data_IF_429158476715
#
_entry.id   IF_429158476715
#
_cell.length_a   1.000
_cell.length_b   1.000
_cell.length_c   1.000
_cell.angle_alpha   90.00
_cell.angle_beta   90.00
_cell.angle_gamma   90.00
#
_symmetry.space_group_name_H-M   'P 1'
#
loop_
_entity.id
_entity.type
_entity.pdbx_description
1 polymer ?
#
# COMPACT_ATOMS: atom_id res chain seq x y z
N UNK A 1 34.25 33.48 14.95
CA UNK A 1 34.69 31.95 15.28
C UNK A 1 33.56 31.47 15.51
N UNK A 2 32.94 32.09 17.12
CA UNK A 2 31.47 32.02 17.53
C UNK A 2 30.72 31.93 17.62
N UNK A 3 30.48 32.78 16.69
CA UNK A 3 29.03 33.48 16.31
C UNK A 3 29.00 32.41 14.76
N UNK A 4 29.83 32.29 13.99
CA UNK A 4 29.69 31.06 12.90
C UNK A 4 29.29 29.64 13.24
N UNK A 5 29.94 29.43 14.68
CA UNK A 5 29.30 27.93 14.73
C UNK A 5 28.39 28.22 16.10
N UNK A 6 27.70 29.23 16.51
CA UNK A 6 26.31 29.40 16.84
C UNK A 6 25.31 29.27 15.65
N UNK A 7 25.80 29.67 14.64
CA UNK A 7 24.98 30.00 13.71
C UNK A 7 24.70 28.31 12.79
N UNK A 8 26.25 27.82 12.79
CA UNK A 8 26.02 26.51 12.33
C UNK A 8 25.13 25.45 12.71
N UNK A 9 25.11 25.34 14.44
CA UNK A 9 24.49 24.93 15.18
C UNK A 9 22.67 24.86 14.89
N UNK A 10 22.33 26.44 15.05
CA UNK A 10 21.26 26.64 14.66
C UNK A 10 20.76 26.07 13.81
N UNK A 11 21.39 26.15 12.08
CA UNK A 11 21.03 25.79 11.35
C UNK A 11 20.77 23.93 11.39
N UNK A 12 21.68 23.39 11.99
CA UNK A 12 21.94 21.62 11.67
C UNK A 12 20.89 21.64 12.78
N UNK A 13 20.37 22.48 13.72
CA UNK A 13 19.01 21.74 15.20
C UNK A 13 18.15 21.87 14.26
N UNK A 14 17.94 22.68 13.41
CA UNK A 14 16.56 22.57 12.85
C UNK A 14 16.17 21.39 11.66
N UNK A 15 17.59 20.98 11.32
CA UNK A 15 17.48 19.89 10.30
C UNK A 15 16.61 18.50 10.97
N UNK A 16 15.94 17.70 9.86
CA UNK A 16 15.11 16.81 10.10
C UNK A 16 15.33 15.39 10.24
N UNK A 17 17.19 15.51 9.05
CA UNK A 17 17.72 14.83 8.50
C UNK A 17 19.10 14.95 9.93
N UNK A 18 19.27 13.07 10.30
CA UNK A 18 20.84 13.35 10.98
C UNK A 18 21.62 13.78 10.58
N UNK A 19 22.76 14.28 11.41
CA UNK A 19 23.87 14.69 10.91
C UNK A 19 24.88 14.47 12.34
N UNK A 20 26.27 13.97 12.05
CA UNK A 20 27.09 13.67 12.54
C UNK A 20 28.42 13.97 11.73
N UNK A 21 29.04 14.52 12.48
CA UNK A 21 30.60 14.90 11.73
C UNK A 21 31.71 14.09 13.23
N UNK A 22 32.14 14.01 12.47
CA UNK A 22 33.75 12.90 13.19
C UNK A 22 34.97 13.45 12.55
N UNK A 23 36.15 13.86 13.12
CA UNK A 23 37.25 13.68 12.96
C UNK A 23 37.97 12.52 12.44
N UNK A 24 39.47 12.87 12.21
CA UNK A 24 39.89 11.69 11.27
C UNK A 24 40.50 10.64 12.23
N UNK A 25 40.34 10.59 13.53
CA UNK A 25 40.04 9.43 14.44
C UNK A 25 38.88 8.58 14.72
N UNK A 26 37.53 9.14 14.40
CA UNK A 26 36.36 8.91 14.57
C UNK A 26 35.42 9.34 15.20
N UNK A 27 36.31 10.86 16.06
CA UNK A 27 35.51 11.14 17.23
C UNK A 27 34.54 12.07 16.91
N UNK A 28 33.32 12.42 17.59
CA UNK A 28 32.19 13.17 17.20
C UNK A 28 32.23 14.37 17.65
N UNK A 29 32.83 15.58 16.69
CA UNK A 29 33.08 16.77 16.88
C UNK A 29 31.91 17.51 16.71
N UNK A 30 30.32 17.23 15.91
CA UNK A 30 28.98 17.39 16.18
C UNK A 30 27.76 16.75 16.10
N UNK A 31 27.08 16.65 16.48
CA UNK A 31 25.91 15.45 16.24
C UNK A 31 24.60 16.41 16.35
N UNK A 32 23.97 16.84 15.71
CA UNK A 32 22.39 17.48 15.78
C UNK A 32 21.54 16.71 16.91
N UNK A 33 20.48 17.67 16.78
CA UNK A 33 19.52 16.86 18.04
C UNK A 33 18.84 15.66 17.15
N UNK A 34 18.43 15.79 15.80
CA UNK A 34 17.71 14.46 14.89
C UNK A 34 18.94 13.24 15.39
N UNK A 35 20.09 13.16 14.87
CA UNK A 35 21.04 12.32 15.28
C UNK A 35 21.05 11.64 16.67
N UNK A 36 21.27 12.70 17.38
CA UNK A 36 21.04 12.40 19.04
C UNK A 36 19.72 11.42 19.53
N UNK A 37 18.76 11.85 19.16
CA UNK A 37 17.73 11.02 18.85
C UNK A 37 17.33 10.18 18.32
N UNK A 38 18.00 9.41 17.21
CA UNK A 38 18.21 8.38 16.75
C UNK A 38 19.20 7.32 17.15
N UNK A 39 20.23 7.76 17.59
CA UNK A 39 21.50 6.66 18.02
C UNK A 39 20.97 6.76 19.47
N UNK A 40 20.35 7.63 20.01
CA UNK A 40 19.97 7.18 21.39
C UNK A 40 20.99 8.29 22.63
N UNK A 41 21.86 9.42 21.96
CA UNK A 41 23.21 9.59 22.32
C UNK A 41 22.71 11.27 23.21
N UNK A 42 23.26 11.01 24.46
CA UNK A 42 23.35 12.33 25.16
C UNK A 42 24.13 13.65 24.59
N UNK A 43 23.42 14.42 25.29
CA UNK A 43 24.45 15.96 24.18
C UNK A 43 25.74 15.71 24.99
N UNK A 44 26.48 15.01 25.86
CA UNK A 44 27.37 15.41 26.39
C UNK A 44 28.68 14.08 25.03
N UNK A 45 27.95 13.51 24.04
CA UNK A 45 28.95 12.75 23.35
C UNK A 45 29.69 13.41 22.58
N UNK A 46 30.11 14.44 22.55
CA UNK A 46 30.97 15.11 21.62
C UNK A 46 32.52 15.05 22.15
N UNK A 47 33.41 14.47 21.09
CA UNK A 47 34.90 13.99 21.82
C UNK A 47 34.65 12.62 22.07
N UNK A 48 33.75 11.65 22.07
CA UNK A 48 34.00 9.83 21.82
C UNK A 48 33.78 9.62 20.75
N UNK A 49 34.55 8.44 20.84
CA UNK A 49 34.23 7.72 19.89
C UNK A 49 33.04 6.98 18.92
N UNK A 50 32.64 7.61 17.88
CA UNK A 50 31.16 7.27 17.18
C UNK A 50 31.11 5.64 17.24
N UNK A 51 31.58 4.84 17.32
CA UNK A 51 31.32 3.66 17.65
C UNK A 51 31.15 3.21 18.87
N UNK A 52 31.49 3.72 19.69
CA UNK A 52 30.96 3.52 21.53
C UNK A 52 29.60 3.95 21.51
N UNK A 53 29.14 5.03 20.69
CA UNK A 53 27.44 5.54 20.57
C UNK A 53 26.66 4.70 19.25
N UNK A 54 27.19 4.02 18.60
CA UNK A 54 26.61 3.46 17.52
C UNK A 54 27.11 2.06 17.35
N UNK A 55 27.02 1.08 17.45
CA UNK A 55 27.62 0.02 17.84
C UNK A 55 27.32 -0.97 16.48
N UNK A 56 26.25 -0.65 15.35
CA UNK A 56 26.22 -1.74 14.78
C UNK A 56 27.14 -2.07 13.43
N UNK A 57 27.39 -2.81 13.20
CA UNK A 57 28.39 -3.58 12.15
C UNK A 57 28.22 -3.11 11.04
N UNK A 58 27.01 -2.67 10.55
CA UNK A 58 26.69 -2.09 8.80
C UNK A 58 27.27 -0.76 8.73
N UNK A 59 26.60 -0.09 10.01
CA UNK A 59 27.01 1.55 9.91
C UNK A 59 28.68 1.45 9.93
N UNK A 60 29.46 0.53 10.90
CA UNK A 60 31.11 0.60 11.23
C UNK A 60 31.70 0.26 9.42
N UNK A 61 31.24 -0.94 8.93
CA UNK A 61 31.23 -1.18 7.77
C UNK A 61 31.76 -0.29 6.96
N UNK A 62 30.67 0.33 6.81
CA UNK A 62 29.95 2.17 5.62
C UNK A 62 31.35 3.38 6.21
N UNK A 63 31.67 3.24 7.44
CA UNK A 63 32.20 4.26 7.53
C UNK A 63 33.80 3.67 7.46
N UNK A 64 34.47 2.72 6.98
CA UNK A 64 35.60 2.21 6.71
C UNK A 64 35.53 1.99 5.42
N UNK A 65 34.43 1.88 4.34
CA UNK A 65 34.24 1.82 3.15
C UNK A 65 34.77 3.27 2.73
N UNK A 66 33.73 4.37 2.93
CA UNK A 66 34.30 5.74 2.86
C UNK A 66 35.07 5.94 3.08
N UNK A 67 36.53 5.72 4.00
CA UNK A 67 37.49 6.28 4.57
C UNK A 67 38.26 5.59 3.30
N UNK A 68 38.11 4.57 2.32
CA UNK A 68 38.45 3.88 1.46
C UNK A 68 38.24 5.07 -0.20
N UNK A 69 36.76 4.98 0.04
CA UNK A 69 36.15 4.97 -1.52
C UNK A 69 35.76 6.28 -1.27
N UNK A 70 36.24 7.45 -0.56
CA UNK A 70 35.20 8.53 -0.24
C UNK A 70 34.27 8.76 0.31
N UNK A 71 33.53 7.67 -0.66
CA UNK A 71 31.96 7.81 0.06
C UNK A 71 31.52 6.36 0.17
N UNK A 72 30.46 6.18 0.88
CA UNK A 72 29.82 5.05 1.35
C UNK A 72 28.09 5.24 1.77
N UNK A 73 26.80 4.19 1.30
CA UNK A 73 25.70 4.03 1.57
C UNK A 73 25.52 2.85 2.40
N UNK A 74 24.58 2.97 2.97
CA UNK A 74 23.67 1.73 3.78
C UNK A 74 22.71 1.97 4.44
N UNK A 75 22.07 1.43 4.59
CA UNK A 75 20.56 1.09 4.82
C UNK A 75 20.50 0.41 6.19
N UNK A 76 19.79 0.79 7.39
CA UNK A 76 19.48 -0.11 8.34
C UNK A 76 18.09 0.23 8.99
N UNK A 77 17.51 -0.60 9.99
CA UNK A 77 16.23 -0.14 10.45
C UNK A 77 16.81 -0.03 12.07
N UNK A 78 16.28 0.96 12.61
CA UNK A 78 16.06 1.63 13.51
C UNK A 78 14.62 2.00 14.69
N UNK A 79 14.00 1.20 15.51
CA UNK A 79 12.77 1.46 16.01
C UNK A 79 11.44 1.05 15.17
N UNK A 80 11.94 0.05 14.25
CA UNK A 80 10.56 0.27 13.76
C UNK A 80 10.95 1.45 12.27
N UNK A 81 12.06 2.03 11.95
CA UNK A 81 11.95 2.47 11.05
C UNK A 81 13.20 2.66 10.47
N UNK A 82 12.86 3.24 8.65
CA UNK A 82 14.27 2.22 8.25
C UNK A 82 15.06 3.69 7.57
N UNK A 83 16.28 3.89 7.92
CA UNK A 83 17.04 4.80 7.73
C UNK A 83 18.28 4.69 6.66
N UNK A 84 18.49 5.53 5.92
CA UNK A 84 19.94 5.89 4.92
C UNK A 84 20.75 6.42 5.53
N UNK A 85 21.65 5.72 5.59
CA UNK A 85 23.16 6.79 5.86
C UNK A 85 24.02 6.83 4.57
N UNK A 86 24.03 8.57 4.54
CA UNK A 86 24.32 8.60 3.74
C UNK A 86 26.48 9.10 4.42
N UNK A 87 27.41 8.68 4.00
CA UNK A 87 28.39 8.81 4.78
C UNK A 87 29.46 9.04 3.90
N UNK A 88 30.49 9.97 4.07
CA UNK A 88 31.09 10.87 2.91
C UNK A 88 32.29 11.87 3.95
N UNK A 89 33.97 11.00 3.07
CA UNK A 89 34.82 11.69 3.58
C UNK A 89 34.94 13.17 3.51
N UNK A 90 35.63 13.98 4.36
CA UNK A 90 35.95 15.26 3.90
C UNK A 90 37.00 14.96 3.86
N UNK A 91 37.72 15.94 2.75
CA UNK A 91 39.12 16.06 2.61
C UNK A 91 39.35 17.82 2.33
N UNK A 92 40.53 18.23 2.58
CA UNK A 92 41.43 19.60 2.47
C UNK A 92 42.66 19.50 2.25
N UNK A 93 43.28 20.32 0.68
CA UNK A 93 44.60 19.78 0.64
C UNK A 93 45.02 18.42 0.50
N UNK A 94 43.76 17.62 -0.05
CA UNK A 94 44.34 16.19 0.01
C UNK A 94 44.56 15.27 0.97
N UNK A 95 44.29 15.68 1.73
CA UNK A 95 44.23 15.34 3.43
C UNK A 95 43.22 15.54 3.97
N UNK A 96 42.67 13.91 4.91
CA UNK A 96 41.65 13.56 5.42
C UNK A 96 41.29 14.76 6.50
N UNK A 97 40.48 15.14 7.04
CA UNK A 97 39.84 15.94 8.17
C UNK A 97 38.78 15.61 8.36
N UNK A 98 38.29 14.56 8.09
CA UNK A 98 37.04 14.24 8.77
C UNK A 98 36.09 13.64 8.46
N UNK A 99 34.80 12.75 8.42
CA UNK A 99 33.74 12.50 7.93
C UNK A 99 32.14 12.81 8.59
N UNK A 100 31.51 12.64 7.28
CA UNK A 100 29.97 13.33 7.79
C UNK A 100 29.48 12.71 7.50
N UNK A 101 28.09 12.10 8.44
CA UNK A 101 27.32 11.30 8.37
C UNK A 101 25.75 11.67 8.38
N UNK A 102 25.23 11.66 7.59
CA UNK A 102 24.06 12.03 7.31
C UNK A 102 23.02 10.80 7.24
N UNK A 103 21.93 11.24 8.29
CA UNK A 103 20.88 10.20 8.36
C UNK A 103 19.67 10.53 7.72
N UNK A 104 19.05 10.11 6.76
CA UNK A 104 17.52 10.27 6.39
C UNK A 104 16.42 9.11 6.57
N UNK A 105 15.58 9.60 7.32
CA UNK A 105 13.87 8.73 7.66
C UNK A 105 13.85 8.26 5.94
N UNK A 106 14.02 6.86 5.66
CA UNK A 106 13.32 7.04 4.36
C UNK A 106 12.11 5.99 4.30
N UNK A 107 11.30 5.85 5.60
CA UNK A 107 10.71 4.64 5.71
C UNK A 107 9.12 4.59 5.17
N UNK A 108 8.82 6.01 4.90
CA UNK A 108 7.70 5.75 3.95
C UNK A 108 8.40 5.70 2.55
N UNK A 109 9.16 5.96 1.80
CA UNK A 109 9.41 6.16 0.31
C UNK A 109 9.82 4.52 0.19
N UNK A 110 11.10 4.02 0.75
CA UNK A 110 10.49 2.28 1.15
C UNK A 110 9.30 1.70 1.41
N UNK A 111 8.46 1.83 1.48
CA UNK A 111 7.12 1.56 2.33
C UNK A 111 6.07 1.65 0.49
N UNK A 112 6.39 3.05 0.17
CA UNK A 112 5.78 3.56 -0.87
C UNK A 112 6.27 2.69 -2.33
N UNK A 113 7.78 2.19 -2.00
CA UNK A 113 8.35 1.26 -3.76
C UNK A 113 7.98 -0.16 -3.14
N UNK A 114 8.04 -0.79 -1.93
CA UNK A 114 7.55 -1.91 -2.05
C UNK A 114 6.49 -2.54 -2.12
N UNK A 115 5.34 -1.19 -2.04
CA UNK A 115 3.95 -1.50 -2.50
C UNK A 115 3.91 -1.94 -3.93
N UNK A 116 4.75 -0.22 -4.37
CA UNK A 116 4.68 -0.24 -5.86
C UNK A 116 5.29 -1.80 -6.32
N UNK A 117 6.42 -2.33 -5.81
CA UNK A 117 6.66 -3.45 -6.44
C UNK A 117 5.93 -4.70 -6.43
N UNK A 118 4.94 -4.75 -5.04
CA UNK A 118 4.26 -5.54 -4.52
C UNK A 118 3.11 -5.83 -5.93
N UNK A 119 2.58 -4.39 -5.88
CA UNK A 119 1.37 -4.18 -6.79
C UNK A 119 1.87 -4.75 -8.53
N UNK A 120 3.09 -4.22 -8.67
CA UNK A 120 3.37 -4.82 -10.31
C UNK A 120 3.57 -6.50 -10.45
N UNK A 121 3.62 -7.38 -8.89
CA UNK A 121 4.21 -8.10 -9.39
C UNK A 121 2.86 -9.12 -9.35
N UNK A 122 2.06 -8.63 -8.74
CA UNK A 122 0.39 -9.20 -7.86
C UNK A 122 -0.48 -8.88 -9.49
N UNK A 123 0.16 -8.10 -10.39
CA UNK A 123 -0.53 -7.18 -11.40
C UNK A 123 -0.29 -8.64 -12.47
N UNK A 124 0.96 -8.96 -12.49
CA UNK A 124 1.74 -10.09 -13.92
C UNK A 124 1.25 -11.35 -13.45
N UNK A 125 0.73 -11.70 -12.12
CA UNK A 125 0.31 -13.06 -12.01
C UNK A 125 -1.15 -13.03 -11.96
N UNK A 126 -2.14 -12.05 -11.58
CA UNK A 126 -3.13 -12.13 -11.72
C UNK A 126 -3.74 -12.21 -13.62
N UNK A 127 -2.82 -11.57 -13.81
CA UNK A 127 -3.29 -11.15 -15.29
C UNK A 127 -2.80 -12.40 -16.12
N UNK A 128 -1.90 -13.23 -15.87
CA UNK A 128 -1.17 -14.87 -16.34
C UNK A 128 -2.17 -15.80 -16.56
N UNK A 129 -2.57 -15.98 -15.15
CA UNK A 129 -3.50 -17.08 -14.72
C UNK A 129 -4.18 -17.67 -16.07
N UNK A 130 -5.75 -16.39 -15.83
CA UNK A 130 -6.50 -15.77 -16.77
C UNK A 130 -5.81 -16.39 -18.33
N UNK A 131 -5.08 -15.77 -18.67
CA UNK A 131 -4.28 -15.55 -19.95
C UNK A 131 -3.92 -17.28 -20.46
N UNK A 132 -2.94 -18.15 -19.37
CA UNK A 132 -2.75 -19.38 -19.29
C UNK A 132 -3.66 -20.06 -19.75
N UNK A 133 -5.70 -20.13 -19.14
CA UNK A 133 -6.49 -20.86 -18.89
C UNK A 133 -7.21 -20.66 -20.41
N UNK A 134 -7.25 -19.21 -21.26
CA UNK A 134 -7.53 -18.87 -22.69
C UNK A 134 -6.51 -20.28 -23.47
N UNK A 135 -4.83 -19.33 -23.69
CA UNK A 135 -4.36 -20.11 -24.04
C UNK A 135 -4.50 -21.92 -24.17
N UNK A 136 -4.74 -22.12 -23.01
CA UNK A 136 -4.62 -23.99 -23.07
C UNK A 136 -5.40 -24.49 -23.61
N UNK A 137 -7.01 -23.47 -23.67
CA UNK A 137 -8.39 -24.32 -23.91
C UNK A 137 -8.09 -24.29 -25.56
N UNK A 138 -7.30 -22.92 -25.83
CA UNK A 138 -7.61 -22.74 -27.52
C UNK A 138 -6.40 -23.30 -28.01
N UNK A 139 -5.18 -24.27 -27.35
CA UNK A 139 -4.27 -25.05 -28.11
C UNK A 139 -4.98 -26.28 -28.25
N UNK A 140 -5.73 -26.82 -26.80
CA UNK A 140 -6.35 -28.43 -26.95
C UNK A 140 -7.72 -28.59 -27.77
N UNK A 141 -8.25 -27.21 -28.62
CA UNK A 141 -9.47 -27.30 -29.57
C UNK A 141 -8.62 -26.63 -31.03
N UNK A 142 -7.58 -26.48 -30.98
CA UNK A 142 -6.49 -26.59 -32.38
C UNK A 142 -6.17 -27.49 -32.48
N UNK A 143 -5.49 -28.48 -31.48
CA UNK A 143 -5.13 -29.79 -31.31
C UNK A 143 -5.41 -31.02 -31.82
N UNK A 144 -7.18 -30.79 -31.83
CA UNK A 144 -8.13 -31.67 -32.01
C UNK A 144 -8.37 -32.60 -31.00
N UNK A 145 -7.84 -31.82 -29.42
CA UNK A 145 -7.68 -32.91 -28.76
C UNK A 145 -9.41 -32.84 -27.58
N UNK A 146 -10.12 -32.09 -27.99
CA UNK A 146 -11.52 -31.51 -27.26
C UNK A 146 -12.44 -32.00 -28.21
N UNK A 147 -13.08 -33.06 -27.78
CA UNK A 147 -14.72 -33.76 -28.52
C UNK A 147 -15.47 -32.68 -29.18
N UNK A 148 -16.46 -33.04 -30.15
CA UNK A 148 -17.21 -31.60 -30.52
C UNK A 148 -18.11 -31.20 -29.45
N UNK A 149 -18.79 -32.58 -28.86
CA UNK A 149 -19.25 -32.41 -27.91
C UNK A 149 -19.25 -31.51 -26.45
N UNK A 150 -18.02 -31.48 -25.83
CA UNK A 150 -17.15 -30.69 -25.07
C UNK A 150 -16.75 -29.21 -26.14
N UNK A 151 -17.01 -28.65 -26.97
CA UNK A 151 -16.15 -27.51 -27.83
C UNK A 151 -16.77 -26.52 -27.33
N UNK A 152 -17.95 -26.55 -26.67
CA UNK A 152 -18.88 -25.28 -26.57
C UNK A 152 -18.40 -24.78 -24.82
N UNK A 153 -18.13 -26.04 -23.94
CA UNK A 153 -17.53 -25.98 -22.82
C UNK A 153 -16.21 -25.09 -22.93
N UNK A 154 -15.41 -25.20 -23.87
CA UNK A 154 -13.92 -24.92 -23.98
C UNK A 154 -13.92 -23.45 -24.33
N UNK A 155 -14.88 -23.18 -25.29
CA UNK A 155 -15.30 -21.79 -25.34
C UNK A 155 -16.02 -20.89 -25.22
N UNK A 156 -16.98 -21.46 -24.11
CA UNK A 156 -17.73 -20.70 -22.32
C UNK A 156 -16.07 -20.26 -21.84
N UNK A 157 -15.27 -21.40 -21.64
CA UNK A 157 -14.10 -21.23 -20.71
C UNK A 157 -13.48 -19.98 -21.23
N UNK A 158 -13.14 -20.00 -22.31
CA UNK A 158 -12.29 -18.83 -22.95
C UNK A 158 -12.67 -18.15 -23.02
N UNK A 159 -14.30 -17.59 -22.88
CA UNK A 159 -15.10 -16.59 -23.15
C UNK A 159 -15.08 -15.75 -21.63
N UNK A 160 -15.10 -16.76 -20.62
CA UNK A 160 -15.51 -16.60 -19.24
C UNK A 160 -14.15 -15.75 -18.99
N UNK A 161 -12.88 -16.39 -18.68
CA UNK A 161 -11.70 -15.69 -18.87
C UNK A 161 -10.91 -14.32 -19.84
N UNK A 162 -11.56 -14.40 -20.29
CA UNK A 162 -11.44 -13.08 -21.11
C UNK A 162 -12.14 -12.01 -20.62
N UNK A 163 -13.45 -12.42 -20.24
CA UNK A 163 -14.29 -11.28 -19.57
C UNK A 163 -13.73 -10.71 -18.87
N UNK A 164 -13.08 -12.13 -17.46
CA UNK A 164 -12.33 -11.34 -16.09
C UNK A 164 -11.56 -10.64 -16.57
N UNK A 165 -10.13 -10.70 -17.36
CA UNK A 165 -9.18 -10.55 -17.61
C UNK A 165 -9.81 -8.74 -17.92
N UNK A 166 -10.79 -8.60 -19.31
CA UNK A 166 -10.93 -6.94 -19.10
C UNK A 166 -11.16 -6.35 -17.98
N UNK A 167 -12.20 -6.69 -16.71
CA UNK A 167 -12.99 -6.35 -15.88
C UNK A 167 -11.39 -6.24 -14.68
N UNK A 168 -10.47 -6.93 -14.53
CA UNK A 168 -9.01 -7.09 -14.00
C UNK A 168 -8.07 -5.42 -14.64
N UNK A 169 -8.87 -5.53 -15.84
CA UNK A 169 -7.45 -4.16 -16.75
C UNK A 169 -8.07 -2.92 -16.54
N UNK A 170 -9.46 -3.21 -16.50
CA UNK A 170 -10.21 -1.82 -15.88
C UNK A 170 -10.12 -1.40 -14.73
N UNK A 171 -10.13 -2.51 -13.61
CA UNK A 171 -9.85 -1.88 -12.21
C UNK A 171 -8.47 -1.86 -11.84
N UNK A 172 -7.57 -2.16 -12.90
CA UNK A 172 -6.05 -1.85 -12.70
C UNK A 172 -6.17 -0.08 -13.38
N UNK A 173 -6.64 0.00 -14.37
CA UNK A 173 -6.46 1.47 -14.84
C UNK A 173 -7.15 2.52 -13.91
N UNK A 174 -8.09 1.63 -13.57
CA UNK A 174 -9.04 2.98 -12.11
C UNK A 174 -8.35 3.30 -11.34
N UNK A 175 -7.83 2.38 -10.68
CA UNK A 175 -6.95 2.41 -9.45
C UNK A 175 -5.42 3.01 -9.53
N UNK A 176 -4.99 3.70 -10.92
CA UNK A 176 -4.04 3.93 -11.33
C UNK A 176 -4.13 5.15 -11.52
N UNK A 177 -5.31 5.29 -11.98
CA UNK A 177 -5.77 6.92 -12.09
C UNK A 177 -6.27 7.55 -10.48
N UNK A 178 -6.61 7.06 -9.22
CA UNK A 178 -6.56 7.27 -8.25
C UNK A 178 -5.44 7.59 -7.29
N UNK A 179 -4.31 6.86 -8.00
CA UNK A 179 -3.31 7.38 -7.42
C UNK A 179 -2.28 8.17 -8.22
N UNK A 180 -2.95 8.29 -8.92
CA UNK A 180 -1.74 9.89 -9.67
C UNK A 180 -2.60 11.07 -8.98
N UNK A 181 -3.82 10.57 -8.24
CA UNK A 181 -4.06 12.39 -7.40
C UNK A 181 -4.58 13.64 -7.87
N UNK A 182 -5.27 13.41 -9.41
CA UNK A 182 -5.82 14.16 -9.60
C UNK A 182 -6.97 14.41 -9.47
N UNK A 183 -7.05 15.79 -9.46
CA UNK A 183 -8.00 16.73 -8.25
C UNK A 183 -9.15 16.21 -9.31
N UNK A 184 -10.43 15.34 -8.72
CA UNK A 184 -11.54 14.65 -9.23
C UNK A 184 -12.97 15.76 -8.67
N UNK A 185 -13.63 16.29 -9.61
CA UNK A 185 -14.63 17.22 -9.66
C UNK A 185 -15.95 16.75 -8.26
N UNK A 186 -15.50 17.12 -6.96
CA UNK A 186 -16.56 16.91 -6.43
C UNK A 186 -18.01 17.50 -6.69
N UNK A 187 -18.79 17.14 -5.94
CA UNK A 187 -20.79 17.61 -5.92
C UNK A 187 -21.39 17.39 -5.04
N UNK A 188 -22.17 17.83 -4.79
CA UNK A 188 -23.08 17.27 -3.23
C UNK A 188 -23.84 16.03 -3.91
N UNK A 189 -23.43 14.55 -2.94
CA UNK A 189 -24.08 13.78 -2.80
C UNK A 189 -24.52 13.13 -2.22
N UNK A 190 -25.84 12.78 -2.38
CA UNK A 190 -26.54 12.02 -1.25
C UNK A 190 -26.40 10.63 -0.94
N UNK A 191 -26.12 9.97 0.03
CA UNK A 191 -25.46 9.15 0.17
C UNK A 191 -26.62 7.88 0.13
N UNK A 192 -27.83 8.45 0.98
CA UNK A 192 -29.23 7.25 0.78
C UNK A 192 -29.41 6.70 -0.50
N UNK A 193 -29.36 7.96 -1.60
CA UNK A 193 -29.92 7.61 -2.87
C UNK A 193 -28.65 6.35 -3.80
N UNK A 194 -27.88 7.25 -3.01
CA UNK A 194 -26.57 6.16 -3.77
C UNK A 194 -26.72 4.60 -3.19
N UNK A 195 -27.10 4.45 -2.30
CA UNK A 195 -27.21 3.49 -1.58
C UNK A 195 -28.56 2.44 -2.31
N UNK A 196 -29.54 3.21 -2.08
CA UNK A 196 -30.62 2.74 -3.11
C UNK A 196 -30.53 2.38 -4.53
N UNK A 197 -29.51 2.94 -5.20
CA UNK A 197 -29.25 2.65 -6.70
C UNK A 197 -28.11 1.54 -6.64
N UNK A 198 -27.52 1.14 -5.98
CA UNK A 198 -26.47 0.55 -5.56
C UNK A 198 -27.50 -0.96 -5.38
N UNK A 199 -28.22 -1.52 -4.42
CA UNK A 199 -28.84 -1.82 -4.15
C UNK A 199 -30.12 -2.59 -5.16
N UNK A 200 -30.61 -1.65 -5.74
CA UNK A 200 -31.26 -1.53 -6.73
C UNK A 200 -30.45 -2.80 -7.79
N UNK A 201 -29.56 -1.90 -8.37
CA UNK A 201 -28.61 -2.88 -9.49
C UNK A 201 -28.19 -4.53 -9.01
N UNK A 202 -27.93 -4.64 -7.72
CA UNK A 202 -27.86 -5.83 -7.43
C UNK A 202 -29.08 -6.63 -6.94
N UNK A 203 -30.64 -6.14 -6.96
CA UNK A 203 -31.49 -7.22 -7.13
C UNK A 203 -31.45 -8.46 -7.41
N UNK A 204 -31.08 -8.52 -8.26
CA UNK A 204 -31.39 -9.66 -9.67
C UNK A 204 -30.15 -10.59 -8.99
N UNK A 205 -28.90 -10.33 -8.89
CA UNK A 205 -28.00 -11.04 -7.91
C UNK A 205 -28.57 -11.43 -6.38
N UNK A 206 -29.03 -10.95 -6.11
CA UNK A 206 -29.53 -10.94 -4.48
C UNK A 206 -30.30 -12.14 -4.86
N UNK A 207 -31.85 -12.00 -5.28
CA UNK A 207 -32.86 -12.83 -5.80
C UNK A 207 -32.42 -14.43 -5.91
N UNK A 208 -31.08 -14.00 -7.20
CA UNK A 208 -30.81 -15.67 -7.64
C UNK A 208 -29.68 -16.20 -6.58
N UNK A 209 -29.31 -15.76 -4.94
CA UNK A 209 -28.97 -16.14 -4.40
C UNK A 209 -29.79 -16.03 -3.01
N UNK A 210 -31.28 -15.79 -2.95
CA UNK A 210 -32.29 -15.68 -1.98
C UNK A 210 -31.82 -14.94 -0.81
N UNK A 211 -30.81 -13.78 -0.82
CA UNK A 211 -30.90 -12.70 -0.14
C UNK A 211 -31.54 -11.78 -0.24
N UNK A 212 -31.91 -11.19 1.16
CA UNK A 212 -32.55 -10.12 0.61
C UNK A 212 -31.84 -8.71 1.15
N UNK A 213 -31.86 -8.00 0.70
CA UNK A 213 -31.67 -6.80 0.86
C UNK A 213 -32.21 -5.48 1.28
N UNK A 214 -32.08 -4.65 2.21
CA UNK A 214 -32.56 -3.59 2.96
C UNK A 214 -31.85 -2.17 3.38
N UNK A 215 -32.46 -1.15 3.21
CA UNK A 215 -31.80 -0.06 2.39
C UNK A 215 -32.61 1.01 3.61
N UNK A 216 -31.87 1.74 5.16
CA UNK A 216 -32.56 2.16 5.59
C UNK A 216 -31.56 3.60 5.63
N UNK A 217 -32.13 4.47 6.28
CA UNK A 217 -31.57 5.86 7.05
C UNK A 217 -32.50 6.87 6.28
N UNK A 218 -31.24 8.42 6.71
CA UNK A 218 -32.06 9.67 6.34
C UNK A 218 -31.23 10.08 5.02
N UNK A 219 -31.61 10.74 4.17
CA UNK A 219 -30.95 11.69 3.19
C UNK A 219 -29.34 12.05 3.76
N UNK A 220 -28.78 11.87 3.36
CA UNK A 220 -27.43 12.60 4.07
C UNK A 220 -26.08 12.98 2.66
N UNK A 221 -26.07 14.35 2.43
CA UNK A 221 -25.62 14.98 1.62
C UNK A 221 -24.15 15.24 2.15
N UNK A 222 -23.64 14.87 1.19
CA UNK A 222 -21.95 14.75 1.40
C UNK A 222 -21.19 15.12 0.23
N UNK A 223 -19.86 16.34 0.27
CA UNK A 223 -19.50 16.85 -0.88
C UNK A 223 -18.68 15.41 -1.43
N UNK A 224 -18.35 15.13 -2.75
CA UNK A 224 -17.72 13.63 -3.00
C UNK A 224 -18.02 13.62 -4.60
N UNK A 225 -17.12 12.41 -4.90
CA UNK A 225 -17.30 12.11 -6.63
C UNK A 225 -18.22 11.12 -6.49
N UNK A 226 -20.05 10.91 -6.91
CA UNK A 226 -20.59 10.24 -6.96
C UNK A 226 -20.36 8.86 -7.65
N UNK A 227 -19.52 9.11 -8.55
CA UNK A 227 -19.49 7.38 -8.79
C UNK A 227 -18.26 6.86 -8.12
N UNK A 228 -17.48 7.47 -7.58
CA UNK A 228 -16.53 6.71 -6.38
C UNK A 228 -17.36 6.36 -4.83
N UNK A 229 -18.36 7.05 -4.93
CA UNK A 229 -19.54 6.98 -3.47
C UNK A 229 -20.15 6.00 -4.25
N UNK A 230 -21.28 5.79 -4.98
CA UNK A 230 -21.52 4.35 -5.57
C UNK A 230 -20.96 3.11 -5.92
N UNK A 231 -19.17 3.13 -6.47
CA UNK A 231 -18.65 2.10 -6.29
C UNK A 231 -18.26 1.30 -5.46
N UNK A 232 -17.39 2.23 -3.90
CA UNK A 232 -17.79 1.88 -2.70
C UNK A 232 -18.96 0.69 -2.18
N UNK A 233 -20.20 2.01 -2.17
CA UNK A 233 -21.26 1.26 -1.72
C UNK A 233 -21.56 -0.28 -2.59
N UNK A 234 -21.53 -0.27 -3.56
CA UNK A 234 -21.56 -1.24 -4.79
C UNK A 234 -20.82 -2.63 -3.89
N UNK A 235 -19.68 -2.29 -3.82
CA UNK A 235 -18.48 -3.48 -3.96
C UNK A 235 -18.82 -3.95 -2.43
N UNK A 236 -18.96 -3.12 -1.65
CA UNK A 236 -19.56 -3.71 -0.41
C UNK A 236 -20.82 -4.46 -0.31
N UNK A 237 -21.59 -3.64 -1.40
CA UNK A 237 -23.12 -5.24 -1.29
C UNK A 237 -22.91 -5.85 -1.94
N UNK A 238 -22.29 -5.93 -3.22
CA UNK A 238 -22.00 -7.32 -3.83
C UNK A 238 -21.10 -8.12 -2.92
N UNK A 239 -19.79 -8.00 -2.47
CA UNK A 239 -19.45 -8.74 -1.64
C UNK A 239 -20.54 -9.36 -0.69
N UNK A 240 -21.32 -8.39 -0.03
CA UNK A 240 -22.13 -8.65 1.21
C UNK A 240 -23.52 -9.57 0.66
N UNK A 241 -23.70 -9.76 -0.79
CA UNK A 241 -24.29 -10.91 -1.13
C UNK A 241 -23.49 -12.55 -1.59
N UNK A 242 -22.43 -12.22 -2.49
CA UNK A 242 -21.64 -12.91 -3.10
C UNK A 242 -21.44 -14.07 -1.60
N UNK A 243 -20.83 -13.75 -0.68
CA UNK A 243 -20.32 -14.30 0.62
C UNK A 243 -21.57 -14.52 1.87
N UNK A 244 -22.57 -14.58 0.94
CA UNK A 244 -23.76 -14.42 2.08
C UNK A 244 -24.33 -16.36 1.89
N UNK A 245 -25.05 -16.58 2.53
CA UNK A 245 -26.06 -18.03 3.22
C UNK A 245 -27.06 -17.68 2.20
N UNK A 246 -27.40 -19.01 1.96
CA UNK A 246 -28.92 -18.86 1.13
C UNK A 246 -30.17 -18.74 2.02
N UNK A 247 -30.58 -17.70 1.36
CA UNK A 247 -31.62 -17.08 2.52
C UNK A 247 -31.13 -16.35 3.38
N UNK A 248 -30.07 -15.63 3.05
CA UNK A 248 -29.38 -14.97 4.39
C UNK A 248 -29.83 -12.99 3.84
N UNK A 249 -29.19 -12.31 4.61
CA UNK A 249 -30.03 -10.22 4.57
C UNK A 249 -28.63 -10.07 4.27
N UNK A 250 -29.06 -8.60 4.09
CA UNK A 250 -28.11 -7.24 3.84
C UNK A 250 -28.62 -6.25 3.97
N UNK A 251 -27.96 -5.83 5.01
CA UNK A 251 -28.55 -4.44 5.67
C UNK A 251 -27.86 -3.09 5.40
N UNK A 252 -28.94 -2.33 4.87
CA UNK A 252 -27.66 -0.66 4.14
C UNK A 252 -28.30 0.09 4.86
N UNK A 253 -27.18 0.75 6.12
CA UNK A 253 -27.86 1.99 6.95
C UNK A 253 -26.98 2.93 6.62
N UNK A 254 -27.67 4.58 6.65
CA UNK A 254 -27.16 5.23 5.89
C UNK A 254 -27.58 6.51 7.49
N UNK A 255 -26.40 6.98 7.80
CA UNK A 255 -26.35 7.72 9.28
C UNK A 255 -25.51 8.73 9.38
N UNK A 256 -26.02 9.69 10.02
CA UNK A 256 -25.27 11.05 10.27
C UNK A 256 -25.36 11.57 12.00
N UNK A 257 -24.36 11.61 12.25
CA UNK A 257 -23.93 11.85 13.79
C UNK A 257 -23.25 12.94 13.88
N UNK A 258 -22.90 12.89 15.46
CA UNK A 258 -21.68 14.08 15.89
C UNK A 258 -20.19 13.56 15.04
N UNK A 259 -19.70 12.85 14.91
CA UNK A 259 -18.66 11.69 14.44
C UNK A 259 -18.79 12.04 12.97
N UNK A 260 -19.81 12.52 12.29
CA UNK A 260 -20.00 12.67 11.04
C UNK A 260 -21.29 11.75 10.23
N UNK A 261 -20.73 11.45 8.61
CA UNK A 261 -22.17 10.69 7.93
C UNK A 261 -21.28 9.01 7.64
N UNK A 262 -21.98 8.24 7.62
CA UNK A 262 -21.55 7.20 7.74
C UNK A 262 -22.31 6.10 6.47
N UNK A 263 -21.82 5.25 5.82
CA UNK A 263 -22.66 4.15 5.36
C UNK A 263 -22.61 2.66 5.67
N UNK A 264 -23.11 2.40 6.39
CA UNK A 264 -22.81 0.62 7.07
C UNK A 264 -23.72 -0.21 6.40
N UNK A 265 -22.57 -1.46 5.93
CA UNK A 265 -23.42 -2.49 4.92
C UNK A 265 -23.25 -4.08 6.09
N UNK A 266 -24.33 -4.39 6.46
CA UNK A 266 -23.87 -5.48 7.72
C UNK A 266 -24.85 -6.40 6.79
N UNK A 267 -23.80 -7.97 6.77
CA UNK A 267 -24.65 -8.80 6.14
C UNK A 267 -25.18 -10.21 7.27
N UNK A 268 -25.27 -11.00 6.58
CA UNK A 268 -25.50 -12.41 7.82
C UNK A 268 -24.91 -13.74 7.31
N UNK A 269 -23.39 -13.10 6.50
CA UNK A 269 -22.28 -14.42 5.27
C UNK A 269 -22.30 -15.07 6.57
N UNK A 270 -20.73 -15.75 5.72
CA UNK A 270 -19.95 -16.23 6.47
C UNK A 270 -18.95 -15.95 7.58
N UNK A 271 -18.49 -14.49 7.59
CA UNK A 271 -18.03 -13.64 7.86
C UNK A 271 -16.39 -13.58 7.39
N UNK A 272 -15.68 -13.05 8.40
CA UNK A 272 -14.18 -12.86 7.87
C UNK A 272 -13.27 -12.84 9.09
N UNK A 273 -12.56 -14.37 9.40
CA UNK A 273 -11.95 -14.39 10.42
C UNK A 273 -11.46 -13.20 10.84
N UNK A 274 -10.93 -13.47 12.29
CA UNK A 274 -10.03 -11.82 13.08
C UNK A 274 -8.92 -11.84 12.39
N UNK A 275 -8.25 -12.81 12.05
CA UNK A 275 -6.59 -12.86 11.58
C UNK A 275 -6.48 -12.51 10.04
N UNK A 276 -7.77 -12.18 9.00
CA UNK A 276 -7.64 -11.21 8.08
C UNK A 276 -8.14 -10.17 7.90
N UNK A 277 -9.20 -9.99 8.84
CA UNK A 277 -9.71 -8.68 8.93
C UNK A 277 -8.46 -7.17 8.82
N UNK A 278 -7.51 -7.48 9.38
CA UNK A 278 -6.48 -6.43 8.91
C UNK A 278 -6.25 -6.02 7.59
N UNK A 279 -6.08 -7.26 6.85
CA UNK A 279 -5.71 -7.16 5.66
C UNK A 279 -6.67 -6.99 4.80
N UNK A 280 -7.89 -7.13 4.77
CA UNK A 280 -9.40 -7.03 3.73
C UNK A 280 -9.12 -5.75 2.76
N UNK A 281 -8.22 -4.64 2.74
CA UNK A 281 -8.16 -3.92 2.40
C UNK A 281 -6.84 -3.37 1.32
N UNK A 282 -6.09 -4.60 1.85
CA UNK A 282 -4.56 -4.33 1.05
C UNK A 282 -5.13 -5.02 -0.44
N UNK A 283 -3.88 -4.36 -1.53
CA UNK A 283 -4.34 -4.98 -2.65
C UNK A 283 -4.47 -6.45 -2.79
N UNK A 284 -5.33 -6.96 -4.26
CA UNK A 284 -5.03 -8.53 -4.08
C UNK A 284 -5.25 -9.32 -3.44
N UNK A 285 -5.82 -9.31 -2.13
CA UNK A 285 -5.80 -10.08 -0.39
C UNK A 285 -6.83 -10.54 -1.07
N UNK A 286 -6.87 -11.65 -1.04
CA UNK A 286 -8.07 -12.76 -0.94
C UNK A 286 -8.03 -13.98 0.35
N UNK A 287 -8.97 -13.75 1.13
CA UNK A 287 -9.16 -14.78 2.08
C UNK A 287 -8.65 -15.98 1.84
N UNK A 288 -9.90 -16.56 0.51
CA UNK A 288 -9.50 -17.90 0.28
C UNK A 288 -9.06 -17.89 -1.62
N UNK A 289 -7.90 -18.18 -1.90
CA UNK A 289 -7.53 -18.28 -3.16
C UNK A 289 -8.09 -19.72 -4.13
N UNK A 290 -8.82 -20.32 -3.59
CA UNK A 290 -8.82 -21.75 -4.25
C UNK A 290 -10.39 -21.67 -5.09
N UNK A 291 -11.50 -21.32 -3.92
CA UNK A 291 -12.86 -21.11 -3.95
C UNK A 291 -12.98 -19.60 -4.47
N UNK A 292 -12.23 -18.65 -5.15
CA UNK A 292 -12.68 -17.84 -5.75
C UNK A 292 -12.20 -17.90 -6.49
N UNK A 293 -12.02 -19.07 -7.95
CA UNK A 293 -12.67 -18.49 -9.18
C UNK A 293 -13.97 -18.95 -9.64
N UNK A 294 -15.15 -19.45 -8.84
CA UNK A 294 -16.26 -19.24 -9.22
C UNK A 294 -17.07 -17.67 -8.73
N UNK A 295 -16.59 -17.39 -8.02
CA UNK A 295 -16.64 -15.66 -7.55
C UNK A 295 -16.14 -14.65 -8.52
N UNK A 296 -15.51 -14.70 -9.08
CA UNK A 296 -15.18 -13.70 -10.17
C UNK A 296 -14.43 -12.39 -9.35
N UNK A 297 -14.28 -11.84 -8.10
CA UNK A 297 -13.58 -10.73 -7.80
C UNK A 297 -12.20 -10.83 -7.90
N UNK A 298 -11.38 -9.71 -8.39
CA UNK A 298 -10.25 -9.55 -8.78
C UNK A 298 -9.58 -8.72 -7.39
N UNK A 299 -9.71 -8.64 -6.05
CA UNK A 299 -9.40 -8.73 -4.75
C UNK A 299 -8.50 -6.98 -5.08
N UNK A 300 -8.91 -6.26 -5.82
CA UNK A 300 -8.76 -4.63 -6.17
C UNK A 300 -9.57 -3.42 -5.32
#
# INVERSE_FOLDING_TARGET
>A
LQRQQTEFSQITGSMREGLVLLDEHGDILSINAAAQALFGADGQCTGQDFLTVERSHEISAAIQAAAGDGHSEVRAERAGRIYQFDISRIASDGKPIGTVILAFDITEQEFAERNRREFTANVSHELKTPLQGIIGSAELIENGMVRPDDLPRFVGHIHTEAARLVTLIDDIIRLSQLDEGGELPTEPVDLLTVSQEAAETLQDAAAARQVTVGVQGEPTVIPGVRRLLYEIVYNLCDNAIKYNRDGGRVDITVAHDAGGSSVTVADTGIGIAPEHQARVFERFYRVDKSHSKASGGTGL
#
